data_IF_230879857188
#
_entry.id   IF_230879857188
#
_cell.length_a   1.000
_cell.length_b   1.000
_cell.length_c   1.000
_cell.angle_alpha   90.00
_cell.angle_beta   90.00
_cell.angle_gamma   90.00
#
_symmetry.space_group_name_H-M   'P 1'
#
loop_
_entity.id
_entity.type
_entity.pdbx_description
1 polymer ?
#
# COMPACT_ATOMS: atom_id res chain seq x y z
N UNK A 1 -14.17 -16.90 -0.69
CA UNK A 1 -12.37 -16.94 -0.88
C UNK A 1 -11.78 -16.90 -0.05
N UNK A 2 -10.90 -18.33 -0.55
CA UNK A 2 -9.50 -18.43 0.13
C UNK A 2 -8.37 -17.70 -0.28
N UNK A 3 -8.03 -16.49 0.55
CA UNK A 3 -6.98 -16.01 0.44
C UNK A 3 -6.39 -16.68 1.26
N UNK A 4 -4.99 -17.24 0.34
CA UNK A 4 -3.88 -17.81 1.32
C UNK A 4 -3.46 -16.76 2.08
N UNK A 5 -3.96 -16.31 3.15
CA UNK A 5 -3.44 -15.75 4.37
C UNK A 5 -1.89 -15.63 4.47
N UNK A 6 -1.23 -17.09 4.31
CA UNK A 6 0.10 -17.39 4.80
C UNK A 6 1.30 -16.85 3.74
N UNK A 7 1.14 -16.15 2.43
CA UNK A 7 1.77 -15.56 1.35
C UNK A 7 1.13 -14.63 0.64
N UNK A 8 0.72 -13.62 1.62
CA UNK A 8 0.06 -12.24 0.78
C UNK A 8 0.98 -10.85 1.03
N UNK A 9 0.72 -9.86 0.69
CA UNK A 9 1.73 -8.52 1.01
C UNK A 9 1.49 -8.46 2.32
N UNK A 10 0.19 -8.37 3.03
CA UNK A 10 -0.10 -8.08 4.28
C UNK A 10 0.63 -9.38 5.26
N UNK A 11 0.83 -10.52 4.69
CA UNK A 11 1.81 -11.58 5.57
C UNK A 11 3.20 -10.89 5.52
N UNK A 12 3.53 -10.52 4.16
CA UNK A 12 5.20 -10.48 4.83
C UNK A 12 5.32 -8.80 5.21
N UNK A 13 4.14 -8.04 4.92
CA UNK A 13 4.10 -6.92 5.87
C UNK A 13 4.33 -7.18 7.47
N UNK A 14 3.62 -7.93 7.91
CA UNK A 14 2.77 -8.50 9.57
C UNK A 14 4.32 -9.53 9.83
N UNK A 15 5.39 -10.31 8.89
CA UNK A 15 5.99 -11.13 9.01
C UNK A 15 7.63 -10.33 9.25
N UNK A 16 7.46 -9.17 9.09
CA UNK A 16 8.40 -8.40 9.22
C UNK A 16 8.44 -7.61 10.47
N UNK A 17 7.41 -7.16 10.36
CA UNK A 17 7.13 -6.35 12.17
C UNK A 17 7.07 -7.12 12.88
N UNK A 18 6.52 -8.75 13.21
CA UNK A 18 6.61 -9.46 14.22
C UNK A 18 8.27 -9.93 14.76
N UNK A 19 9.00 -9.94 13.59
CA UNK A 19 10.46 -10.09 13.63
C UNK A 19 10.49 -11.75 14.05
N UNK A 20 9.50 -12.61 13.08
CA UNK A 20 9.37 -13.84 13.08
C UNK A 20 10.46 -15.14 12.64
N UNK A 21 10.70 -15.94 13.18
CA UNK A 21 11.60 -17.18 12.96
C UNK A 21 11.40 -17.11 11.50
N UNK A 22 12.70 -17.20 10.44
CA UNK A 22 12.80 -17.42 8.98
C UNK A 22 12.97 -15.90 8.43
N UNK A 23 12.75 -15.05 8.58
CA UNK A 23 13.07 -13.18 8.28
C UNK A 23 14.96 -13.12 8.47
N UNK A 24 15.78 -13.25 7.54
CA UNK A 24 17.10 -12.97 7.60
C UNK A 24 17.16 -11.73 8.05
N UNK A 25 17.83 -10.57 8.93
CA UNK A 25 17.56 -9.59 9.04
C UNK A 25 19.01 -8.71 9.28
N UNK A 26 19.74 -7.89 7.78
CA UNK A 26 20.50 -7.18 8.16
C UNK A 26 20.60 -5.50 8.42
N UNK A 27 19.98 -5.38 9.64
CA UNK A 27 19.61 -4.32 10.15
C UNK A 27 20.73 -3.58 10.74
N UNK A 28 21.00 -1.97 10.72
CA UNK A 28 22.00 -1.36 11.25
C UNK A 28 21.54 -0.57 12.05
N UNK A 29 22.06 -0.52 13.32
CA UNK A 29 22.14 0.48 14.23
C UNK A 29 22.11 1.48 14.00
N UNK A 30 21.16 2.11 13.28
CA UNK A 30 21.66 3.73 13.05
C UNK A 30 19.61 4.02 12.57
N UNK A 31 19.21 5.07 13.21
CA UNK A 31 18.03 5.53 13.30
C UNK A 31 17.29 5.88 11.70
N UNK A 32 18.50 6.30 11.07
CA UNK A 32 18.24 6.50 9.71
C UNK A 32 18.69 5.27 8.54
N UNK A 33 18.47 4.15 9.20
CA UNK A 33 18.97 2.77 8.32
C UNK A 33 20.49 2.68 8.37
N UNK A 34 21.64 3.67 8.67
CA UNK A 34 22.94 3.07 8.58
C UNK A 34 23.38 3.20 6.85
N UNK A 35 25.07 2.24 7.44
CA UNK A 35 25.58 2.15 6.38
C UNK A 35 25.70 0.99 6.31
N UNK A 36 25.05 -0.23 5.59
CA UNK A 36 25.80 -1.80 5.34
C UNK A 36 26.95 -1.99 4.22
N UNK A 37 28.01 -2.82 5.09
CA UNK A 37 28.60 -3.05 3.79
C UNK A 37 28.91 -4.40 3.01
N UNK A 38 29.57 -4.37 2.12
CA UNK A 38 29.45 -6.01 1.06
C UNK A 38 29.68 -7.31 2.11
N UNK A 39 31.02 -6.75 2.89
CA UNK A 39 31.56 -8.23 3.55
C UNK A 39 29.88 -8.48 4.88
N UNK A 40 29.12 -7.52 4.57
CA UNK A 40 28.04 -7.44 5.91
C UNK A 40 26.93 -8.28 4.69
N UNK A 41 26.86 -8.18 3.76
CA UNK A 41 25.76 -8.69 2.89
C UNK A 41 25.94 -9.79 2.44
N UNK A 42 27.40 -10.57 2.39
CA UNK A 42 28.37 -11.85 1.98
C UNK A 42 27.90 -12.51 3.17
N UNK A 43 27.49 -12.37 4.73
CA UNK A 43 27.15 -13.16 5.35
C UNK A 43 25.61 -13.75 5.18
N UNK A 44 25.03 -13.60 4.12
CA UNK A 44 23.64 -14.13 3.33
C UNK A 44 24.16 -15.53 3.06
N UNK A 45 25.30 -16.05 2.74
CA UNK A 45 25.89 -17.28 1.64
C UNK A 45 25.67 -18.15 3.08
N UNK A 46 25.45 -17.55 4.52
CA UNK A 46 25.43 -18.64 6.22
C UNK A 46 23.89 -19.35 6.06
N UNK A 47 22.96 -18.45 4.90
CA UNK A 47 21.91 -18.73 5.47
C UNK A 47 20.88 -19.08 3.87
N UNK A 48 21.51 -19.97 3.50
CA UNK A 48 21.40 -20.64 1.84
C UNK A 48 19.66 -20.76 2.22
N UNK A 49 18.74 -21.65 3.45
CA UNK A 49 17.54 -21.62 3.53
C UNK A 49 16.63 -20.40 3.70
N UNK A 50 17.16 -18.90 4.16
CA UNK A 50 16.30 -18.01 4.14
C UNK A 50 15.71 -17.76 3.13
N UNK A 51 14.25 -17.10 2.89
CA UNK A 51 13.40 -17.24 1.48
C UNK A 51 12.96 -15.54 1.75
N UNK A 52 12.91 -14.86 2.96
CA UNK A 52 12.88 -13.73 3.15
C UNK A 52 14.17 -12.86 3.58
N UNK A 53 13.78 -11.86 3.53
CA UNK A 53 14.97 -11.03 4.30
C UNK A 53 14.82 -9.75 4.55
N UNK A 54 14.99 -8.79 5.30
CA UNK A 54 14.90 -7.65 5.78
C UNK A 54 16.24 -7.24 5.66
N UNK A 55 16.76 -5.50 5.00
CA UNK A 55 17.85 -5.51 4.71
C UNK A 55 17.73 -3.44 4.96
N UNK A 56 18.60 -2.89 5.72
CA UNK A 56 18.90 -1.55 5.94
C UNK A 56 20.29 -1.12 5.02
N UNK A 57 20.48 0.57 5.49
CA UNK A 57 21.89 0.71 5.23
C UNK A 57 22.22 0.88 3.59
N UNK A 58 21.36 0.57 2.54
CA UNK A 58 21.99 -0.02 1.13
C UNK A 58 21.80 1.84 0.78
N UNK A 59 23.21 1.99 0.49
CA UNK A 59 23.43 3.17 -1.16
C UNK A 59 23.73 2.37 -2.41
N UNK A 60 23.35 2.79 -3.49
CA UNK A 60 23.57 2.33 -4.87
C UNK A 60 24.37 1.61 -5.33
N UNK A 61 25.74 1.26 -4.82
CA UNK A 61 26.40 0.62 -4.91
C UNK A 61 26.47 -0.86 -4.30
N UNK A 62 25.70 -0.67 -2.69
CA UNK A 62 25.95 -1.61 -1.98
C UNK A 62 24.42 -2.26 -2.49
N UNK A 63 23.30 -0.99 -3.11
CA UNK A 63 21.72 -2.02 -3.44
C UNK A 63 22.28 -2.74 -4.74
N UNK A 64 22.80 -2.19 -5.96
CA UNK A 64 23.15 -3.00 -6.76
C UNK A 64 24.07 -4.63 -6.77
N UNK A 65 25.37 -4.74 -5.75
CA UNK A 65 25.83 -5.87 -5.18
C UNK A 65 24.67 -6.71 -4.79
N UNK A 66 23.79 -6.31 -3.64
CA UNK A 66 22.79 -6.88 -3.15
C UNK A 66 22.21 -7.88 -4.36
N UNK A 67 21.26 -6.85 -5.18
CA UNK A 67 21.03 -7.37 -6.16
C UNK A 67 22.00 -8.73 -6.94
N UNK A 68 22.51 -8.39 -7.37
CA UNK A 68 23.43 -9.31 -8.44
C UNK A 68 23.52 -10.30 -7.88
N UNK A 69 23.79 -9.99 -6.35
CA UNK A 69 24.90 -11.60 -5.81
C UNK A 69 23.98 -12.36 -5.06
N UNK A 70 23.19 -11.59 -4.25
CA UNK A 70 22.03 -12.33 -3.32
C UNK A 70 20.61 -12.34 -3.81
N UNK A 71 20.31 -11.53 -4.30
CA UNK A 71 18.44 -10.99 -4.10
C UNK A 71 17.74 -11.95 -4.92
N UNK A 72 18.52 -13.23 -5.63
CA UNK A 72 17.62 -14.00 -6.37
C UNK A 72 17.45 -15.15 -5.23
N UNK A 73 17.74 -15.35 -4.08
CA UNK A 73 17.31 -16.14 -3.30
C UNK A 73 15.92 -16.31 -2.45
N UNK A 74 15.51 -14.67 -2.54
CA UNK A 74 14.87 -14.64 -1.66
C UNK A 74 13.21 -14.37 -2.41
N UNK A 75 12.25 -15.35 -1.60
CA UNK A 75 10.62 -15.00 -2.47
C UNK A 75 10.41 -13.76 -2.14
N UNK A 76 10.75 -12.90 -1.09
CA UNK A 76 10.01 -11.59 -0.53
C UNK A 76 11.44 -10.30 0.49
N UNK A 77 11.60 -9.57 -0.34
CA UNK A 77 12.71 -8.91 0.02
C UNK A 77 11.87 -7.42 0.53
N UNK A 78 12.28 -6.88 1.56
CA UNK A 78 12.24 -5.66 2.68
C UNK A 78 13.03 -5.13 2.94
N UNK A 79 13.49 -3.91 2.21
CA UNK A 79 14.34 -2.67 1.76
C UNK A 79 13.89 -1.21 3.13
N UNK A 80 14.45 -2.16 4.31
CA UNK A 80 14.13 -0.90 5.39
C UNK A 80 15.10 -0.09 5.78
N UNK A 81 14.34 1.27 5.60
CA UNK A 81 15.31 2.59 5.37
C UNK A 81 16.18 2.71 4.71
N UNK A 82 16.43 2.61 3.14
CA UNK A 82 17.39 2.58 2.14
C UNK A 82 17.10 3.73 1.27
N UNK A 83 17.39 5.20 2.36
CA UNK A 83 17.10 6.37 2.00
C UNK A 83 17.43 7.23 0.19
N UNK A 84 18.97 6.57 0.07
CA UNK A 84 19.92 6.77 -0.59
C UNK A 84 20.41 5.90 -1.34
N UNK A 85 19.13 5.38 -1.66
CA UNK A 85 19.28 4.67 -3.46
C UNK A 85 18.40 4.86 -4.29
N UNK A 86 18.54 5.92 -5.37
CA UNK A 86 18.35 6.81 -5.93
C UNK A 86 17.81 5.53 -7.43
N UNK A 87 18.46 4.69 -8.05
CA UNK A 87 17.96 3.99 -9.59
C UNK A 87 17.79 2.59 -8.46
N UNK A 88 16.28 1.96 -8.88
CA UNK A 88 15.31 0.93 -8.98
C UNK A 88 16.25 -0.20 -9.98
N UNK A 89 16.37 0.00 -11.02
CA UNK A 89 16.25 -0.44 -12.54
C UNK A 89 16.98 -2.10 -12.19
N UNK A 90 17.91 -2.14 -11.29
CA UNK A 90 18.27 -3.44 -10.91
C UNK A 90 17.31 -4.45 -10.58
N UNK A 91 16.50 -4.44 -9.94
CA UNK A 91 15.11 -4.81 -9.29
C UNK A 91 14.25 -6.11 -10.84
N UNK A 92 14.55 -5.11 -11.89
CA UNK A 92 14.12 -6.31 -13.17
C UNK A 92 14.91 -7.35 -13.12
N UNK A 93 16.02 -7.90 -12.44
CA UNK A 93 16.84 -8.75 -12.86
C UNK A 93 15.98 -9.82 -12.05
N UNK A 94 15.16 -9.40 -11.24
CA UNK A 94 14.81 -10.64 -10.11
C UNK A 94 14.32 -11.23 -10.65
N UNK A 95 13.81 -12.12 -11.51
CA UNK A 95 12.46 -13.09 -12.46
C UNK A 95 11.77 -14.08 -11.06
N UNK A 96 12.18 -14.39 -10.01
CA UNK A 96 11.78 -15.28 -9.28
C UNK A 96 10.94 -14.34 -8.06
N UNK A 97 11.42 -13.49 -7.75
CA UNK A 97 10.65 -12.35 -6.84
C UNK A 97 9.44 -12.28 -6.49
N UNK A 98 8.59 -12.59 -5.88
CA UNK A 98 7.12 -12.33 -5.60
C UNK A 98 7.17 -10.94 -4.59
N UNK A 99 7.47 -10.56 -3.86
CA UNK A 99 7.11 -9.57 -2.62
C UNK A 99 8.24 -8.39 -2.65
N UNK A 100 7.95 -7.08 -3.23
CA UNK A 100 9.05 -6.60 -2.63
C UNK A 100 8.09 -4.98 -2.10
N UNK A 101 9.05 -4.88 -0.28
CA UNK A 101 8.81 -3.95 0.38
C UNK A 101 9.45 -3.08 0.99
N UNK A 102 9.25 -1.93 0.50
CA UNK A 102 10.40 -0.47 0.97
C UNK A 102 9.81 0.21 1.80
N UNK A 103 10.33 0.61 2.50
CA UNK A 103 9.88 1.65 3.61
C UNK A 103 10.86 2.67 3.66
N UNK A 104 10.41 3.64 3.27
CA UNK A 104 11.62 5.24 3.26
C UNK A 104 12.55 4.89 2.67
N UNK A 105 12.10 5.65 1.10
CA UNK A 105 12.86 6.21 0.46
C UNK A 105 13.18 8.04 -0.12
N UNK A 106 14.09 8.64 0.01
CA UNK A 106 14.25 9.98 0.05
C UNK A 106 14.73 10.02 -1.78
N UNK A 107 15.22 9.35 -2.57
CA UNK A 107 15.96 9.53 -3.82
C UNK A 107 15.41 9.50 -4.87
N UNK A 108 14.89 8.12 -4.92
CA UNK A 108 13.93 7.17 -6.33
C UNK A 108 12.74 8.02 -6.80
N UNK A 109 12.61 8.36 -7.81
CA UNK A 109 11.79 9.58 -8.53
C UNK A 109 10.91 8.70 -9.16
N UNK A 110 11.14 6.92 -9.76
CA UNK A 110 10.51 6.44 -10.20
C UNK A 110 10.71 4.66 -9.66
N UNK A 111 9.52 3.71 -10.38
CA UNK A 111 10.41 3.00 -9.90
C UNK A 111 10.90 1.62 -10.83
N UNK A 112 10.70 0.93 -11.20
CA UNK A 112 11.43 -0.08 -12.45
C UNK A 112 11.19 -0.56 -13.09
N UNK A 113 10.83 -1.07 -14.08
CA UNK A 113 10.52 -2.06 -15.43
C UNK A 113 10.25 -2.97 -14.73
N UNK A 114 8.81 -3.69 -14.41
CA UNK A 114 8.55 -5.12 -14.24
C UNK A 114 8.39 -6.07 -15.21
N UNK A 115 8.22 -5.51 -16.31
CA UNK A 115 8.35 -6.65 -17.26
C UNK A 115 8.83 -8.08 -17.51
N UNK A 116 9.98 -7.94 -16.80
CA UNK A 116 10.93 -9.51 -16.22
C UNK A 116 10.61 -9.99 -15.26
N UNK A 117 9.70 -9.24 -14.36
CA UNK A 117 9.26 -9.97 -13.01
C UNK A 117 8.35 -10.86 -12.98
N UNK A 118 8.33 -11.76 -13.48
CA UNK A 118 7.17 -12.79 -13.98
C UNK A 118 7.06 -13.44 -12.47
N UNK A 119 7.36 -13.31 -11.33
CA UNK A 119 6.47 -13.86 -10.82
C UNK A 119 6.21 -12.78 -9.56
N UNK A 120 6.18 -11.79 -9.83
CA UNK A 120 6.02 -10.25 -8.81
C UNK A 120 4.74 -10.58 -8.55
N UNK A 121 4.16 -10.61 -7.75
CA UNK A 121 2.64 -10.43 -7.00
C UNK A 121 2.49 -8.82 -6.71
N UNK A 122 3.15 -8.93 -5.59
CA UNK A 122 3.00 -7.55 -4.66
C UNK A 122 4.04 -6.68 -4.48
N UNK A 123 4.28 -5.00 -4.03
CA UNK A 123 4.80 -4.29 -4.25
C UNK A 123 3.66 -3.22 -3.02
N UNK A 124 4.93 -2.71 -1.53
CA UNK A 124 4.44 -2.10 -0.82
C UNK A 124 5.28 -0.62 -0.74
N UNK A 125 5.00 0.06 -0.74
CA UNK A 125 5.88 1.61 -0.84
C UNK A 125 5.23 2.93 -0.21
N UNK A 126 6.53 2.48 0.94
CA UNK A 126 5.91 3.47 2.39
C UNK A 126 7.02 4.41 2.30
N UNK A 127 6.46 6.17 2.56
CA UNK A 127 7.42 6.88 3.13
C UNK A 127 8.41 7.39 2.19
N UNK A 128 7.67 7.30 0.90
CA UNK A 128 8.79 7.66 -0.47
C UNK A 128 8.32 9.13 -0.72
N UNK A 129 9.28 9.73 -0.61
CA UNK A 129 9.27 11.35 -0.98
C UNK A 129 9.50 11.80 -2.43
N UNK A 130 9.06 10.92 -3.06
CA UNK A 130 10.22 11.77 -5.33
C UNK A 130 9.30 10.61 -6.13
N UNK A 131 8.76 9.47 -5.56
CA UNK A 131 8.05 8.68 -6.69
C UNK A 131 6.24 10.10 -6.51
N UNK A 132 5.77 10.26 -7.78
CA UNK A 132 4.76 11.12 -7.62
C UNK A 132 3.83 10.53 -8.87
N UNK A 133 4.48 9.60 -9.85
CA UNK A 133 3.90 8.75 -10.85
C UNK A 133 3.75 7.25 -10.38
N UNK A 134 2.57 6.54 -11.11
CA UNK A 134 2.83 5.21 -10.87
C UNK A 134 2.90 4.48 -12.38
N UNK A 135 2.93 4.86 -13.25
CA UNK A 135 3.70 4.90 -14.44
C UNK A 135 3.88 3.85 -15.05
N UNK A 136 4.99 3.10 -14.22
CA UNK A 136 6.01 1.98 -14.13
C UNK A 136 4.98 1.04 -13.33
N UNK A 137 3.90 0.35 -12.71
CA UNK A 137 3.02 -0.08 -12.94
C UNK A 137 2.70 -1.11 -14.00
N UNK A 138 2.62 0.17 -14.84
CA UNK A 138 1.96 -0.62 -16.50
C UNK A 138 2.55 -1.41 -17.34
N UNK A 139 4.30 -1.80 -16.72
CA UNK A 139 4.99 -2.56 -17.16
C UNK A 139 4.34 -4.37 -17.22
N UNK A 140 4.20 -3.88 -15.71
CA UNK A 140 3.84 -4.99 -14.73
C UNK A 140 2.46 -6.43 -15.34
N UNK A 141 2.54 -7.56 -15.70
CA UNK A 141 1.24 -8.24 -16.09
C UNK A 141 1.33 -9.44 -15.04
N UNK A 142 1.90 -8.98 -14.19
CA UNK A 142 2.19 -10.18 -12.44
C UNK A 142 0.92 -9.95 -11.62
N UNK A 143 1.60 -8.53 -11.13
CA UNK A 143 0.95 -7.90 -9.94
C UNK A 143 -0.38 -8.10 -9.46
N UNK A 144 -0.89 -8.26 -8.19
CA UNK A 144 -1.88 -8.65 -7.90
C UNK A 144 -2.60 -8.01 -6.56
N UNK A 145 -1.18 -7.09 -5.92
CA UNK A 145 -1.39 -6.84 -4.42
C UNK A 145 -0.54 -5.26 -4.69
N UNK A 146 -0.90 -4.06 -4.56
CA UNK A 146 -0.42 -3.16 -4.37
C UNK A 146 -0.45 -2.42 -2.85
N UNK A 147 0.06 -1.91 -2.12
CA UNK A 147 0.49 -1.14 -1.33
C UNK A 147 1.34 0.04 -1.15
N UNK A 148 0.29 1.19 -1.03
CA UNK A 148 1.73 2.76 -0.95
C UNK A 148 1.21 4.10 -0.27
N UNK A 149 1.40 4.59 0.56
CA UNK A 149 1.04 5.58 1.35
C UNK A 149 2.63 6.31 2.47
N UNK A 150 1.94 6.84 3.24
CA UNK A 150 1.97 7.50 4.47
C UNK A 150 2.42 6.36 5.33
N UNK A 151 3.27 6.12 6.34
CA UNK A 151 3.59 5.61 7.54
C UNK A 151 3.71 6.58 8.91
N UNK A 152 4.69 7.17 8.93
CA UNK A 152 5.88 8.16 9.66
C UNK A 152 5.97 9.82 9.23
N UNK A 153 5.97 9.97 7.56
CA UNK A 153 5.56 10.69 6.55
C UNK A 153 4.54 11.24 6.19
N UNK A 154 3.90 12.69 6.68
CA UNK A 154 2.67 13.00 5.98
C UNK A 154 2.58 13.79 4.35
N UNK A 155 3.09 13.23 3.52
CA UNK A 155 3.73 14.38 2.60
C UNK A 155 3.25 13.57 1.15
N UNK A 156 3.21 12.26 1.28
CA UNK A 156 2.88 11.35 -0.07
C UNK A 156 2.15 11.71 -1.10
N UNK A 157 2.36 12.58 -2.09
CA UNK A 157 1.08 12.81 -3.24
C UNK A 157 1.48 11.86 -4.36
N UNK A 158 0.13 11.54 -4.92
CA UNK A 158 0.09 11.30 -6.16
C UNK A 158 -0.61 11.69 -7.05
N UNK A 159 0.05 11.38 -8.43
CA UNK A 159 -0.80 12.55 -9.25
C UNK A 159 -1.73 11.98 -9.92
N UNK A 160 -1.95 10.64 -10.00
CA UNK A 160 -3.05 9.81 -10.76
C UNK A 160 -2.92 8.38 -10.47
N UNK A 161 -4.40 8.12 -10.14
CA UNK A 161 -4.52 6.56 -9.88
C UNK A 161 -4.97 6.04 -11.47
N UNK A 162 -5.04 6.48 -12.17
CA UNK A 162 -4.78 5.66 -13.89
C UNK A 162 -4.20 4.78 -14.66
N UNK A 163 -2.48 4.84 -14.12
CA UNK A 163 -1.05 3.80 -14.57
C UNK A 163 -2.29 2.43 -13.57
N UNK A 164 -3.24 1.78 -12.74
CA UNK A 164 -3.17 0.64 -12.22
C UNK A 164 -4.23 0.22 -12.89
N UNK A 165 -4.45 1.24 -14.06
CA UNK A 165 -5.65 0.24 -14.68
C UNK A 165 -5.02 -0.55 -15.52
N UNK A 166 -3.75 -0.62 -15.82
CA UNK A 166 -3.02 -1.75 -16.49
C UNK A 166 -2.84 -2.66 -16.07
N UNK A 167 -2.78 -2.75 -14.49
CA UNK A 167 -2.78 -4.08 -14.04
C UNK A 167 -3.81 -5.44 -13.51
N UNK A 168 -3.92 -5.66 -14.61
CA UNK A 168 -4.97 -6.53 -15.18
C UNK A 168 -5.31 -7.64 -14.07
N UNK A 169 -4.60 -7.79 -13.04
CA UNK A 169 -4.41 -9.22 -11.85
C UNK A 169 -4.84 -8.73 -10.82
N UNK A 170 -4.60 -7.21 -10.55
CA UNK A 170 -5.09 -6.61 -9.33
C UNK A 170 -6.05 -6.71 -8.65
N UNK A 171 -5.73 -7.36 -7.53
CA UNK A 171 -7.16 -7.81 -6.37
C UNK A 171 -7.31 -7.54 -5.26
N UNK A 172 -6.08 -6.70 -4.80
CA UNK A 172 -5.83 -5.74 -3.42
C UNK A 172 -5.14 -4.94 -3.73
N UNK A 173 -5.90 -3.63 -3.22
CA UNK A 173 -5.32 -2.40 -3.55
C UNK A 173 -5.16 -1.44 -2.16
N UNK A 174 -4.42 -0.97 -1.74
CA UNK A 174 -4.57 -0.56 -0.48
C UNK A 174 -2.92 0.92 -0.03
N UNK A 175 -4.08 2.19 0.26
CA UNK A 175 -3.25 3.31 -0.17
C UNK A 175 -3.66 4.82 0.96
N UNK A 176 -2.65 5.26 1.88
CA UNK A 176 -2.40 6.29 2.77
C UNK A 176 -2.20 7.35 1.88
N UNK A 177 -2.61 8.42 1.09
CA UNK A 177 -1.86 9.32 0.39
C UNK A 177 -2.66 10.61 1.56
N UNK A 178 -1.60 11.77 1.13
CA UNK A 178 -1.79 13.12 1.85
C UNK A 178 -2.66 14.19 0.78
N UNK A 179 -2.62 13.65 -0.32
CA UNK A 179 -3.45 14.32 -2.18
C UNK A 179 -3.39 12.97 -3.35
N UNK A 180 -3.90 12.86 -3.74
CA UNK A 180 -4.41 12.50 -5.43
C UNK A 180 -4.74 13.71 -6.00
N UNK A 181 -4.04 14.42 -6.97
CA UNK A 181 -3.88 15.75 -7.72
C UNK A 181 -4.81 15.55 -8.31
N UNK A 182 -5.17 14.74 -9.03
CA UNK A 182 -6.38 14.82 -10.43
C UNK A 182 -7.83 14.87 -9.50
N UNK A 183 -7.89 14.09 -8.24
CA UNK A 183 -8.59 13.43 -7.04
C UNK A 183 -9.72 12.84 -7.94
N UNK A 184 -9.61 12.03 -8.96
CA UNK A 184 -10.37 11.10 -9.84
C UNK A 184 -10.32 9.70 -9.33
N UNK A 185 -11.55 9.47 -8.87
CA UNK A 185 -11.48 8.35 -8.08
C UNK A 185 -12.06 6.79 -9.58
N UNK A 186 -12.34 7.50 -10.63
CA UNK A 186 -13.24 6.65 -11.64
C UNK A 186 -12.46 5.92 -12.20
N UNK A 187 -10.94 5.32 -11.92
CA UNK A 187 -10.25 4.95 -12.60
C UNK A 187 -10.32 3.33 -11.35
N UNK A 188 -11.12 3.34 -10.22
CA UNK A 188 -10.91 2.13 -9.85
C UNK A 188 -12.15 1.24 -10.16
N UNK A 189 -13.26 1.77 -11.09
CA UNK A 189 -14.12 1.45 -11.73
C UNK A 189 -13.73 0.17 -13.22
N UNK A 190 -12.48 0.56 -13.20
CA UNK A 190 -11.57 0.15 -14.78
C UNK A 190 -11.02 -1.41 -13.98
N UNK A 191 -10.88 -1.07 -13.12
CA UNK A 191 -9.72 -2.22 -12.58
C UNK A 191 -10.71 -3.85 -12.16
N UNK A 192 -11.16 -4.25 -12.89
CA UNK A 192 -12.17 -5.65 -12.87
C UNK A 192 -11.46 -6.20 -12.30
N UNK A 193 -10.55 -6.87 -12.23
CA UNK A 193 -10.53 -8.00 -11.07
C UNK A 193 -10.34 -7.57 -9.66
N UNK A 194 -10.20 -6.15 -8.65
CA UNK A 194 -9.86 -5.44 -7.83
C UNK A 194 -10.94 -6.60 -6.61
N UNK A 195 -10.45 -6.90 -5.51
CA UNK A 195 -11.26 -7.55 -4.50
C UNK A 195 -11.58 -6.81 -3.51
N UNK A 196 -10.61 -6.24 -2.82
CA UNK A 196 -10.28 -5.42 -1.65
C UNK A 196 -9.75 -4.25 -1.96
N UNK A 197 -10.39 -3.11 -1.41
CA UNK A 197 -10.09 -1.70 -1.33
C UNK A 197 -9.98 -1.07 0.06
N UNK A 198 -8.51 -0.06 0.07
CA UNK A 198 -8.62 0.61 1.33
C UNK A 198 -7.86 1.78 1.14
N UNK A 199 -8.44 2.73 1.76
CA UNK A 199 -7.90 4.07 1.28
C UNK A 199 -8.37 5.19 2.79
N UNK A 200 -7.62 5.82 2.57
CA UNK A 200 -7.87 7.28 3.66
C UNK A 200 -9.50 7.48 3.73
N UNK A 201 -9.83 7.55 5.19
CA UNK A 201 -11.84 7.70 4.60
C UNK A 201 -11.97 9.40 4.33
N UNK A 202 -10.77 10.35 4.41
CA UNK A 202 -10.99 11.75 4.12
C UNK A 202 -10.24 12.12 2.95
N UNK A 203 -10.21 10.68 2.13
CA UNK A 203 -9.04 11.38 0.95
C UNK A 203 -10.45 11.98 -0.24
N UNK A 204 -11.53 11.29 -0.55
CA UNK A 204 -12.35 11.41 -1.52
C UNK A 204 -13.78 12.02 -1.45
N UNK A 205 -14.61 12.74 -1.53
CA UNK A 205 -15.60 13.31 -1.05
C UNK A 205 -16.59 11.77 -0.93
N UNK A 206 -17.79 12.05 -0.04
CA UNK A 206 -18.88 11.32 0.42
C UNK A 206 -19.84 11.05 -1.41
N UNK A 207 -20.02 11.91 -1.88
CA UNK A 207 -20.66 11.06 -3.60
C UNK A 207 -19.53 10.43 -4.57
N UNK A 208 -18.06 11.04 -4.33
CA UNK A 208 -17.37 10.05 -5.41
C UNK A 208 -17.08 8.68 -4.33
N UNK A 209 -17.13 8.65 -3.26
CA UNK A 209 -17.03 7.15 -3.02
C UNK A 209 -19.06 5.48 -2.73
N UNK A 210 -19.77 6.74 -2.91
CA UNK A 210 -20.94 6.28 -2.82
C UNK A 210 -21.00 6.34 -4.10
N UNK A 211 -20.78 6.55 -5.24
CA UNK A 211 -20.84 6.36 -7.03
C UNK A 211 -19.79 5.18 -7.10
N UNK A 212 -18.60 5.38 -6.66
CA UNK A 212 -18.00 4.16 -6.55
C UNK A 212 -18.55 2.63 -6.09
N UNK A 213 -19.24 3.06 -4.80
CA UNK A 213 -20.10 1.69 -4.24
C UNK A 213 -20.94 1.28 -5.01
N UNK A 214 -21.46 2.31 -5.84
CA UNK A 214 -23.04 1.87 -6.96
C UNK A 214 -22.28 0.50 -7.91
N UNK A 215 -21.28 1.53 -8.87
CA UNK A 215 -20.61 0.96 -9.53
C UNK A 215 -19.76 -0.47 -9.66
N UNK A 216 -19.15 -0.65 -8.20
CA UNK A 216 -18.68 -1.61 -8.01
C UNK A 216 -18.96 -2.04 -6.84
N UNK A 217 -20.07 -2.89 -6.73
CA UNK A 217 -20.94 -3.03 -5.33
C UNK A 217 -19.82 -4.79 -5.02
N UNK A 218 -19.27 -5.35 -5.88
CA UNK A 218 -18.13 -6.50 -5.77
C UNK A 218 -16.76 -6.53 -5.11
N UNK A 219 -16.48 -5.09 -4.71
CA UNK A 219 -15.41 -4.55 -3.93
C UNK A 219 -15.90 -4.81 -2.70
N UNK A 220 -14.77 -5.76 -1.60
CA UNK A 220 -14.87 -5.49 -0.17
C UNK A 220 -14.22 -4.26 0.45
N UNK A 221 -14.67 -3.05 0.76
CA UNK A 221 -13.93 -1.94 1.63
C UNK A 221 -14.67 -1.25 2.53
N UNK A 222 -14.24 -1.04 3.79
CA UNK A 222 -14.67 -0.58 4.86
C UNK A 222 -14.47 1.28 4.49
N UNK A 223 -13.47 1.24 3.20
CA UNK A 223 -13.89 2.88 2.54
C UNK A 223 -14.77 3.34 1.90
N UNK A 224 -15.34 2.29 1.21
CA UNK A 224 -16.71 2.26 0.60
C UNK A 224 -17.79 1.94 1.25
N UNK A 225 -17.94 2.31 2.67
CA UNK A 225 -19.00 2.39 3.18
C UNK A 225 -19.36 3.46 3.85
N UNK A 226 -20.83 3.91 4.37
CA UNK A 226 -21.06 5.22 4.62
C UNK A 226 -20.33 5.71 6.08
N UNK A 227 -19.71 4.70 6.62
CA UNK A 227 -18.61 4.90 8.04
C UNK A 227 -17.95 3.92 8.09
N UNK A 228 -17.06 4.01 8.83
CA UNK A 228 -16.07 3.05 9.69
C UNK A 228 -16.01 3.00 11.33
N UNK A 229 -16.40 1.92 12.02
CA UNK A 229 -16.00 1.82 13.58
C UNK A 229 -14.83 1.24 13.70
N UNK A 230 -14.03 2.00 14.96
CA UNK A 230 -12.71 2.09 14.88
C UNK A 230 -12.84 1.16 16.06
N UNK A 231 -10.93 -0.05 15.97
CA UNK A 231 -11.18 -0.73 16.99
C UNK A 231 -10.55 -0.08 18.07
N UNK A 232 -10.14 1.08 18.40
CA UNK A 232 -9.94 1.74 19.48
C UNK A 232 -10.24 3.31 19.07
N UNK A 233 -11.62 3.41 20.46
CA UNK A 233 -12.28 4.73 20.38
C UNK A 233 -10.99 5.56 20.86
N UNK A 234 -11.65 7.07 20.09
CA UNK A 234 -10.66 8.29 20.85
C UNK A 234 -11.53 9.00 21.77
N UNK A 235 -11.10 9.49 22.60
CA UNK A 235 -11.33 10.80 23.68
C UNK A 235 -11.19 12.06 23.14
N UNK A 236 -11.87 12.50 23.04
CA UNK A 236 -12.30 14.28 22.69
C UNK A 236 -11.51 14.89 24.06
N UNK A 237 -11.46 16.16 23.70
CA UNK A 237 -11.21 16.94 24.90
C UNK A 237 -12.17 17.63 26.05
N UNK A 238 -13.24 17.07 25.70
CA UNK A 238 -14.52 17.13 26.39
C UNK A 238 -15.08 15.79 26.77
N UNK A 239 -14.52 14.78 27.29
CA UNK A 239 -14.21 13.02 27.92
C UNK A 239 -15.12 12.21 26.58
N UNK A 240 -15.61 12.80 25.26
CA UNK A 240 -16.52 12.30 24.69
C UNK A 240 -15.81 10.92 23.71
N UNK A 241 -16.33 9.82 24.04
CA UNK A 241 -15.58 8.50 23.27
C UNK A 241 -16.29 8.87 21.50
N UNK A 242 -15.58 9.10 20.55
CA UNK A 242 -15.83 8.82 19.51
C UNK A 242 -15.17 7.72 18.77
N UNK A 243 -16.00 6.74 18.24
CA UNK A 243 -15.85 5.26 17.86
C UNK A 243 -16.42 5.35 16.90
N UNK A 244 -16.85 6.47 15.75
CA UNK A 244 -17.21 6.04 14.05
C UNK A 244 -16.43 7.21 13.44
N UNK A 245 -15.80 7.03 12.53
CA UNK A 245 -15.43 7.79 11.07
C UNK A 245 -16.78 7.86 10.31
N UNK A 246 -17.28 8.63 10.01
CA UNK A 246 -18.14 8.57 8.27
C UNK A 246 -16.83 8.97 7.41
N UNK A 247 -17.23 8.42 6.61
CA UNK A 247 -16.52 8.19 5.82
C UNK A 247 -16.77 9.94 4.38
N UNK A 248 -15.66 10.31 3.79
CA UNK A 248 -15.54 11.03 3.14
C UNK A 248 -14.73 12.49 3.67
N UNK A 249 -14.58 13.43 2.16
CA UNK A 249 -13.19 14.64 2.83
C UNK A 249 -14.37 14.89 3.38
N UNK A 250 -13.24 15.61 4.84
CA UNK A 250 -14.35 16.68 5.89
C UNK A 250 -15.14 16.29 6.47
N UNK A 251 -15.52 14.68 6.56
CA UNK A 251 -16.30 14.39 7.66
C UNK A 251 -15.95 13.85 9.11
N UNK A 252 -17.16 14.15 9.70
CA UNK A 252 -16.66 13.98 11.18
C UNK A 252 -16.31 12.71 11.51
N UNK A 253 -14.99 12.45 12.92
CA UNK A 253 -15.15 11.68 13.78
C UNK A 253 -16.83 11.90 14.79
N UNK A 254 -17.80 10.65 15.33
CA UNK A 254 -18.88 10.76 15.74
C UNK A 254 -19.08 9.84 17.55
N UNK A 255 -19.71 9.79 18.07
CA UNK A 255 -19.50 8.76 19.42
C UNK A 255 -21.22 8.16 18.68
N UNK A 256 -20.97 6.83 18.33
CA UNK A 256 -22.76 6.07 17.54
C UNK A 256 -23.77 6.48 18.40
N UNK A 257 -23.54 6.57 19.79
CA UNK A 257 -24.89 6.73 20.67
C UNK A 257 -25.59 7.85 20.62
N UNK A 258 -24.25 8.55 21.42
CA UNK A 258 -25.27 10.12 21.72
C UNK A 258 -24.97 10.72 20.13
N UNK A 259 -24.40 10.70 18.93
CA UNK A 259 -24.60 11.58 17.87
C UNK A 259 -25.69 10.30 16.83
N UNK A 260 -26.31 9.45 17.34
CA UNK A 260 -26.91 8.20 16.67
C UNK A 260 -28.01 8.93 15.23
N UNK A 261 -28.63 10.34 15.47
CA UNK A 261 -29.34 10.70 14.84
C UNK A 261 -28.28 11.75 13.88
N UNK A 262 -27.33 12.20 13.55
CA UNK A 262 -26.48 12.48 12.82
C UNK A 262 -25.96 11.75 12.38
N UNK A 263 -25.49 10.27 12.48
CA UNK A 263 -24.81 9.14 11.93
C UNK A 263 -25.79 8.54 10.79
N UNK A 264 -27.63 8.71 11.28
CA UNK A 264 -28.43 8.02 10.52
C UNK A 264 -28.54 9.22 9.34
N UNK A 265 -28.40 10.22 9.76
CA UNK A 265 -28.76 11.01 8.26
C UNK A 265 -27.26 11.40 7.24
N UNK A 266 -26.53 10.64 7.96
CA UNK A 266 -25.17 10.05 6.66
C UNK A 266 -25.18 8.76 6.46
N UNK A 267 -26.22 7.87 6.75
CA UNK A 267 -26.16 6.97 6.41
C UNK A 267 -27.57 6.71 5.52
N UNK A 268 -28.37 7.18 5.57
CA UNK A 268 -29.42 7.64 4.75
C UNK A 268 -28.83 8.74 3.55
N UNK A 269 -28.18 9.54 3.62
CA UNK A 269 -27.31 10.44 2.57
C UNK A 269 -26.68 9.63 1.55
N UNK A 270 -25.55 8.87 2.11
CA UNK A 270 -24.81 7.40 1.65
C UNK A 270 -25.69 6.89 0.59
N UNK A 271 -26.60 6.50 0.99
CA UNK A 271 -27.65 4.97 0.51
C UNK A 271 -28.76 5.38 -0.52
N UNK A 272 -28.61 6.95 -0.96
CA UNK A 272 -29.79 7.53 -1.60
C UNK A 272 -28.68 7.90 -2.72
N UNK A 273 -27.53 8.56 -2.09
CA UNK A 273 -26.05 8.70 -3.63
C UNK A 273 -25.97 7.13 -4.34
N UNK A 274 -26.00 6.37 -3.35
CA UNK A 274 -25.88 5.00 -3.94
C UNK A 274 -26.84 4.49 -4.97
N UNK A 275 -28.24 4.63 -4.54
CA UNK A 275 -29.58 4.11 -5.50
C UNK A 275 -29.82 5.19 -6.80
N UNK A 276 -29.20 6.58 -6.71
CA UNK A 276 -29.45 7.59 -7.82
C UNK A 276 -28.50 7.27 -8.71
N UNK A 277 -26.80 6.81 -8.08
CA UNK A 277 -26.05 5.81 -9.24
C UNK A 277 -26.27 4.71 -9.63
N UNK A 278 -26.79 3.47 -9.13
CA UNK A 278 -27.17 2.33 -9.35
C UNK A 278 -28.52 2.57 -10.66
N UNK A 279 -29.20 3.37 -10.12
CA UNK A 279 -30.39 3.72 -11.11
C UNK A 279 -30.21 3.70 -12.81
N UNK A 280 -28.87 4.49 -12.77
CA UNK A 280 -28.04 5.26 -13.34
C UNK A 280 -27.28 4.04 -13.92
N UNK A 281 -27.80 3.23 -15.18
CA UNK A 281 -26.75 2.04 -16.01
C UNK A 281 -26.58 2.67 -16.83
N UNK A 282 -25.12 3.30 -17.01
CA UNK A 282 -24.72 3.71 -18.31
C UNK A 282 -24.44 2.02 -18.96
#
# INVERSE_FOLDING_TARGET
MNYDKNKSLIYYLEKVYKNNDGVLNLIEDDISGGKILKERIDTIKSNPHAKTIQISGLRQDTFDYFIENYASQFEAIYFWKCPLVEDLSTLSKLKSIQYILFYWNQRAVRLWNMSKNFSLKGVALDDFTRIHELTDFASSETIEEIHFGNKVWTKFVVESLSPLVHCKKLKFLDFNLKKLKDNDISYLEKTKELKSLHFNTNLFTTEQIAWLRAVRPDIESSSLEPFIKLKNPIVDNREKTLDVIVNGKGKPLLNSDIDKIKLEKYIVTFNELVQKYRGKKT
#
